data_IF_028937794442
#
_entry.id   IF_028937794442
#
_cell.length_a   1.000
_cell.length_b   1.000
_cell.length_c   1.000
_cell.angle_alpha   90.00
_cell.angle_beta   90.00
_cell.angle_gamma   90.00
#
_symmetry.space_group_name_H-M   'P 1'
#
loop_
_entity.id
_entity.type
_entity.pdbx_description
1 polymer ?
#
# COMPACT_ATOMS: atom_id res chain seq x y z
N UNK A 1 15.26 10.65 -28.64
CA UNK A 1 16.40 11.21 -27.06
C UNK A 1 15.19 12.24 -25.72
N UNK A 2 15.40 11.68 -24.86
CA UNK A 2 14.96 12.69 -23.61
C UNK A 2 15.63 12.45 -22.41
N UNK A 3 15.91 13.89 -22.28
CA UNK A 3 16.66 14.57 -20.97
C UNK A 3 16.07 14.03 -19.72
N UNK A 4 16.58 13.22 -18.78
CA UNK A 4 16.17 13.42 -18.05
C UNK A 4 16.54 14.49 -16.93
N UNK A 5 18.07 14.88 -16.84
CA UNK A 5 19.14 15.95 -16.05
C UNK A 5 19.99 15.37 -16.86
N UNK A 6 21.01 16.58 -16.34
CA UNK A 6 22.16 16.78 -17.44
C UNK A 6 23.08 16.25 -17.89
N UNK A 7 23.18 14.74 -17.19
CA UNK A 7 24.09 13.60 -17.76
C UNK A 7 23.13 12.36 -18.04
N UNK A 8 21.96 12.53 -18.13
CA UNK A 8 21.10 11.77 -17.98
C UNK A 8 20.05 11.69 -18.91
N UNK A 9 19.86 10.43 -19.96
CA UNK A 9 19.29 10.77 -20.82
C UNK A 9 18.67 8.94 -21.51
N UNK A 10 17.93 9.11 -21.99
CA UNK A 10 16.53 7.70 -22.21
C UNK A 10 15.72 8.06 -23.78
N UNK A 11 15.94 7.13 -24.71
CA UNK A 11 15.08 6.97 -25.53
C UNK A 11 13.40 7.52 -25.33
N UNK A 12 13.06 8.02 -26.32
CA UNK A 12 11.23 8.73 -25.58
C UNK A 12 10.81 7.70 -25.58
N UNK A 13 10.80 6.78 -25.95
CA UNK A 13 9.59 5.01 -25.86
C UNK A 13 10.13 4.37 -24.44
N UNK A 14 11.26 4.80 -23.81
CA UNK A 14 11.59 4.18 -22.74
C UNK A 14 11.25 5.17 -21.64
N UNK A 15 11.12 6.64 -21.72
CA UNK A 15 10.86 7.58 -21.07
C UNK A 15 9.99 7.21 -19.69
N UNK A 16 9.00 6.40 -20.00
CA UNK A 16 8.18 6.15 -18.76
C UNK A 16 7.82 4.59 -18.19
N UNK A 17 8.93 4.31 -18.66
CA UNK A 17 9.15 2.75 -17.96
C UNK A 17 10.26 2.88 -17.00
N UNK A 18 9.55 2.31 -15.81
CA UNK A 18 10.62 2.49 -14.67
C UNK A 18 11.87 1.89 -14.50
N UNK A 19 12.20 0.36 -15.12
CA UNK A 19 13.52 0.01 -14.73
C UNK A 19 14.38 0.70 -16.39
N UNK A 20 14.26 1.24 -17.26
CA UNK A 20 14.80 1.87 -17.44
C UNK A 20 15.19 3.14 -16.85
N UNK A 21 14.88 4.13 -16.59
CA UNK A 21 15.08 5.14 -15.64
C UNK A 21 16.04 4.60 -14.21
N UNK A 22 15.44 3.62 -13.75
CA UNK A 22 16.60 3.35 -12.45
C UNK A 22 18.08 2.87 -13.01
N UNK A 23 17.91 2.04 -14.30
CA UNK A 23 19.15 2.00 -15.32
C UNK A 23 19.77 3.16 -15.60
N UNK A 24 19.23 4.14 -15.96
CA UNK A 24 20.09 5.21 -16.66
C UNK A 24 20.64 5.63 -15.20
N UNK A 25 19.77 6.26 -14.29
CA UNK A 25 20.13 6.92 -13.03
C UNK A 25 21.21 6.54 -12.18
N UNK A 26 21.12 4.83 -12.15
CA UNK A 26 22.21 4.24 -11.45
C UNK A 26 23.88 4.22 -12.53
N UNK A 27 23.55 4.55 -13.73
CA UNK A 27 24.82 4.98 -14.74
C UNK A 27 25.55 6.00 -14.15
N UNK A 28 24.82 7.07 -13.54
CA UNK A 28 24.82 8.24 -13.65
C UNK A 28 25.14 8.44 -11.88
N UNK A 29 24.88 8.00 -10.92
CA UNK A 29 24.98 7.90 -9.54
C UNK A 29 26.39 7.24 -9.47
N UNK A 30 27.26 7.91 -7.98
CA UNK A 30 28.22 7.14 -7.77
C UNK A 30 27.55 5.56 -6.90
N UNK A 31 28.97 4.97 -7.17
CA UNK A 31 28.68 3.89 -6.17
C UNK A 31 29.24 4.15 -4.77
N UNK A 32 28.50 3.34 -3.49
CA UNK A 32 27.34 2.86 -3.92
C UNK A 32 26.31 3.37 -3.59
N UNK A 33 25.37 3.04 -4.55
CA UNK A 33 24.10 3.53 -4.70
C UNK A 33 23.05 2.94 -4.42
N UNK A 34 22.18 2.36 -3.93
CA UNK A 34 20.92 1.32 -3.61
C UNK A 34 19.59 2.22 -4.13
N UNK A 35 18.46 1.65 -4.76
CA UNK A 35 17.44 2.19 -5.11
C UNK A 35 16.61 1.61 -3.57
N UNK A 36 15.91 2.94 -3.14
CA UNK A 36 15.10 2.61 -2.00
C UNK A 36 13.65 3.84 -2.17
N UNK A 37 12.82 3.48 -0.70
CA UNK A 37 11.85 4.29 -0.72
C UNK A 37 10.88 4.08 -1.60
N UNK A 38 10.19 4.76 -2.63
CA UNK A 38 8.98 4.69 -3.15
C UNK A 38 9.69 4.03 -4.65
N UNK A 39 10.55 4.04 -5.47
CA UNK A 39 11.25 3.34 -6.20
C UNK A 39 11.55 2.02 -5.82
N UNK A 40 11.73 1.28 -4.90
CA UNK A 40 11.90 0.45 -3.98
C UNK A 40 10.49 -0.42 -4.45
N UNK A 41 9.68 0.52 -3.21
CA UNK A 41 8.43 -0.33 -3.27
C UNK A 41 8.00 -0.43 -4.71
N UNK A 42 7.84 0.57 -5.71
CA UNK A 42 7.49 0.09 -7.35
C UNK A 42 7.87 -1.43 -7.98
N UNK A 43 9.52 -1.48 -7.68
CA UNK A 43 10.06 -2.61 -7.88
C UNK A 43 9.67 -3.70 -7.57
N UNK A 44 9.23 -3.79 -6.21
CA UNK A 44 8.83 -5.04 -5.40
C UNK A 44 7.00 -4.86 -6.01
N UNK A 45 6.57 -3.88 -7.13
CA UNK A 45 5.50 -4.26 -7.05
C UNK A 45 4.60 -3.62 -6.23
N UNK A 46 4.84 -2.99 -4.84
CA UNK A 46 3.96 -2.47 -4.44
C UNK A 46 3.55 -0.66 -4.63
N UNK A 47 2.69 -0.43 -4.68
CA UNK A 47 1.76 0.73 -4.73
C UNK A 47 1.69 1.23 -3.05
N UNK A 48 1.87 2.57 -3.23
CA UNK A 48 2.20 3.59 -2.21
C UNK A 48 0.46 4.52 -2.76
N UNK A 49 -0.16 4.46 -1.35
CA UNK A 49 -1.83 5.32 -1.91
C UNK A 49 -1.59 6.90 -0.81
N UNK A 50 -2.32 8.16 -1.65
CA UNK A 50 -2.05 9.30 -0.66
C UNK A 50 -0.93 9.65 -0.98
N UNK A 51 0.01 9.47 -1.87
CA UNK A 51 1.15 10.41 -2.32
C UNK A 51 0.85 11.08 -3.78
N UNK A 52 1.42 11.93 -3.96
CA UNK A 52 1.81 12.73 -5.56
C UNK A 52 2.82 11.50 -6.21
N UNK A 53 2.45 11.22 -7.02
CA UNK A 53 3.06 10.79 -8.48
C UNK A 53 4.59 11.46 -8.36
N UNK A 54 5.61 10.99 -7.90
CA UNK A 54 6.69 11.45 -8.29
C UNK A 54 7.76 10.23 -8.86
N UNK A 55 8.17 11.51 -10.44
CA UNK A 55 8.62 10.57 -11.56
C UNK A 55 10.07 10.29 -11.06
N UNK A 56 10.51 10.78 -10.04
CA UNK A 56 12.32 10.18 -9.67
C UNK A 56 12.55 9.43 -9.28
N UNK A 57 13.41 8.98 -9.40
CA UNK A 57 14.40 7.78 -8.67
C UNK A 57 14.56 7.89 -7.39
N UNK A 58 14.15 7.25 -6.61
CA UNK A 58 14.82 7.51 -5.39
C UNK A 58 15.83 6.13 -4.70
N UNK A 59 16.79 6.96 -4.42
CA UNK A 59 18.23 6.11 -4.53
C UNK A 59 18.78 6.50 -2.48
N UNK A 60 19.32 5.69 -2.22
CA UNK A 60 19.60 5.82 -0.88
C UNK A 60 21.63 5.72 -0.97
N UNK A 61 22.41 6.47 -0.61
CA UNK A 61 23.87 6.86 -0.06
C UNK A 61 24.10 6.77 1.25
N UNK A 62 25.64 6.25 1.39
CA UNK A 62 25.87 6.47 2.91
C UNK A 62 26.33 7.68 3.62
N UNK A 63 25.80 8.14 4.29
CA UNK A 63 26.22 9.32 5.66
C UNK A 63 26.72 9.91 5.23
N UNK A 64 28.33 10.19 4.68
CA UNK A 64 29.47 11.01 4.09
C UNK A 64 28.97 10.91 2.88
N UNK A 65 28.12 10.56 1.82
CA UNK A 65 28.67 10.55 0.61
C UNK A 65 28.24 11.99 0.17
N UNK A 66 28.85 12.81 -0.85
CA UNK A 66 28.82 14.03 -1.01
C UNK A 66 27.49 14.09 -2.33
N UNK A 67 27.13 13.10 -2.97
CA UNK A 67 25.67 12.53 -3.89
C UNK A 67 24.33 14.14 -3.46
N UNK A 68 24.44 14.54 -4.88
CA UNK A 68 22.93 15.22 -4.83
C UNK A 68 22.17 14.78 -5.24
N UNK A 69 20.90 15.45 -4.81
CA UNK A 69 19.31 15.21 -5.91
C UNK A 69 19.42 15.72 -7.21
N UNK A 70 18.61 15.54 -7.96
CA UNK A 70 18.60 16.00 -9.53
C UNK A 70 17.58 15.84 -9.71
N UNK A 71 17.56 16.67 -10.90
CA UNK A 71 15.79 16.15 -11.64
C UNK A 71 15.67 15.16 -11.98
N UNK A 72 15.87 14.26 -12.03
CA UNK A 72 15.72 12.69 -12.01
C UNK A 72 15.97 11.80 -11.18
N UNK A 73 16.16 12.40 -10.31
CA UNK A 73 16.66 11.77 -8.81
C UNK A 73 16.49 12.46 -6.91
N UNK A 74 15.69 11.29 -6.24
CA UNK A 74 15.55 11.77 -4.85
C UNK A 74 17.21 11.47 -4.09
N UNK A 75 17.82 11.90 -3.33
CA UNK A 75 19.17 11.14 -2.55
C UNK A 75 18.52 11.08 -1.26
N UNK A 76 18.57 9.70 -0.19
CA UNK A 76 18.32 9.66 1.16
C UNK A 76 19.86 9.70 1.60
N UNK A 77 20.16 9.99 2.96
CA UNK A 77 21.39 9.93 3.04
C UNK A 77 21.00 8.62 4.71
N UNK A 78 21.39 7.31 4.59
CA UNK A 78 21.19 6.52 5.77
C UNK A 78 22.21 5.23 5.55
N UNK A 79 22.49 4.83 6.73
CA UNK A 79 23.18 3.76 7.04
C UNK A 79 22.60 2.98 6.43
N UNK A 80 23.14 1.79 5.56
CA UNK A 80 22.84 0.66 5.13
C UNK A 80 23.76 -0.27 5.97
N UNK A 81 23.11 -1.73 5.84
CA UNK A 81 23.42 -2.39 6.94
C UNK A 81 23.66 -3.52 5.64
N UNK A 82 24.64 -5.23 5.77
CA UNK A 82 24.75 -5.76 4.30
C UNK A 82 23.44 -6.59 4.34
N UNK A 83 22.63 -6.50 5.18
CA UNK A 83 21.08 -7.33 5.96
C UNK A 83 19.75 -6.25 4.78
N UNK A 84 20.03 -5.16 4.93
CA UNK A 84 19.46 -4.13 4.49
C UNK A 84 19.16 -4.21 2.74
N UNK A 85 20.19 -4.23 2.34
CA UNK A 85 20.42 -4.63 0.47
C UNK A 85 19.91 -5.88 -0.34
N UNK A 86 19.51 -6.18 -1.60
CA UNK A 86 19.65 -7.38 -1.87
C UNK A 86 19.75 -6.71 -3.39
N UNK A 87 19.79 -7.31 -4.34
CA UNK A 87 19.64 -7.29 -6.05
C UNK A 87 18.01 -7.93 -6.65
N UNK A 88 17.58 -6.98 -7.32
CA UNK A 88 16.36 -7.30 -8.04
C UNK A 88 16.83 -6.82 -9.28
N UNK A 89 16.51 -8.18 -10.37
CA UNK A 89 16.82 -8.03 -11.87
C UNK A 89 18.17 -7.35 -12.70
N UNK A 90 19.49 -7.41 -11.82
CA UNK A 90 20.31 -6.98 -11.64
C UNK A 90 20.77 -5.20 -11.11
N UNK A 91 19.75 -4.63 -10.55
CA UNK A 91 19.69 -3.52 -9.79
C UNK A 91 19.87 -3.52 -7.99
N UNK A 92 20.91 -2.85 -7.06
CA UNK A 92 20.41 -2.90 -6.12
C UNK A 92 19.71 -2.32 -5.22
N UNK A 93 18.99 -2.72 -4.37
CA UNK A 93 17.96 -2.75 -3.82
C UNK A 93 17.49 -2.77 -2.50
N UNK A 94 17.00 -1.99 -2.08
CA UNK A 94 16.64 -2.14 -0.77
C UNK A 94 15.46 -2.82 -0.11
N UNK A 95 15.82 -4.66 0.65
CA UNK A 95 15.16 -5.48 0.62
C UNK A 95 13.72 -5.02 1.07
N UNK A 96 12.72 -5.90 0.99
CA UNK A 96 10.78 -5.32 1.68
C UNK A 96 10.92 -4.90 2.76
N UNK A 97 11.42 -5.24 3.83
CA UNK A 97 11.63 -5.18 5.31
C UNK A 97 12.53 -3.35 5.55
N UNK A 98 13.42 -3.47 4.81
CA UNK A 98 13.89 -2.02 4.63
C UNK A 98 13.33 -0.57 3.86
N UNK A 99 12.76 -1.51 2.47
CA UNK A 99 12.10 -0.42 2.23
C UNK A 99 10.99 0.35 2.82
N UNK A 100 10.05 -0.60 3.77
CA UNK A 100 9.12 -0.59 4.70
C UNK A 100 9.23 0.40 5.61
N UNK A 101 10.83 0.59 6.04
CA UNK A 101 11.07 1.01 7.62
C UNK A 101 11.47 2.91 6.39
N UNK A 102 12.30 2.49 5.95
CA UNK A 102 12.12 3.48 4.72
C UNK A 102 10.97 4.35 4.75
N UNK A 103 9.83 4.09 4.22
CA UNK A 103 8.25 4.48 4.14
C UNK A 103 7.76 5.27 5.24
N UNK A 104 7.80 4.08 6.26
CA UNK A 104 7.41 4.46 7.52
C UNK A 104 7.74 6.45 7.86
N UNK A 105 9.20 6.64 7.60
CA UNK A 105 9.50 7.91 7.57
C UNK A 105 8.71 8.82 6.41
N UNK A 106 8.61 8.39 5.54
CA UNK A 106 7.91 9.82 4.79
C UNK A 106 6.60 9.45 4.30
N UNK A 107 5.89 8.14 4.27
CA UNK A 107 4.07 8.23 4.09
C UNK A 107 3.19 8.48 5.08
N UNK A 108 1.57 8.72 4.93
CA UNK A 108 1.13 8.83 6.10
C UNK A 108 0.91 7.45 6.56
N UNK A 109 0.03 6.76 7.26
CA UNK A 109 -0.20 5.77 8.22
C UNK A 109 -1.14 5.03 7.52
N UNK A 110 -2.06 5.64 6.93
CA UNK A 110 -2.92 4.16 5.60
C UNK A 110 -2.23 4.24 5.00
N UNK A 111 -1.20 5.12 4.17
CA UNK A 111 -0.46 4.94 3.24
C UNK A 111 0.61 3.46 3.65
N UNK A 112 0.92 3.29 4.78
CA UNK A 112 1.93 2.76 5.53
C UNK A 112 1.25 1.36 5.60
N UNK A 113 0.06 1.42 6.19
CA UNK A 113 -0.60 0.18 6.55
C UNK A 113 -0.39 -0.58 5.04
N UNK A 114 -1.28 -0.04 3.98
CA UNK A 114 -1.41 -0.30 2.38
C UNK A 114 -0.43 -1.36 2.02
N UNK A 115 0.92 -0.65 2.24
CA UNK A 115 2.58 -1.12 1.59
C UNK A 115 2.59 -2.46 2.50
N UNK A 116 2.41 -2.40 3.60
CA UNK A 116 2.73 -3.47 4.90
C UNK A 116 1.95 -4.74 4.73
N UNK A 117 0.42 -4.22 4.16
CA UNK A 117 -0.49 -5.75 3.81
C UNK A 117 -0.10 -6.82 2.28
N UNK A 118 0.65 -5.68 1.09
CA UNK A 118 1.18 -5.62 0.18
C UNK A 118 2.16 -6.52 0.25
N UNK A 119 2.95 -6.00 1.08
CA UNK A 119 4.95 -6.82 1.60
C UNK A 119 4.49 -8.26 2.18
N UNK A 120 3.53 -7.84 3.23
CA UNK A 120 3.01 -9.32 4.00
C UNK A 120 2.19 -10.38 3.04
N UNK A 121 1.59 -9.97 2.02
CA UNK A 121 1.25 -10.76 0.95
C UNK A 121 2.15 -11.81 -0.11
N UNK A 122 3.04 -10.94 -0.03
CA UNK A 122 3.83 -11.84 -1.31
C UNK A 122 5.19 -11.82 -1.06
N UNK A 123 6.17 -10.89 0.21
CA UNK A 123 7.38 -10.70 -0.03
C UNK A 123 7.77 -10.86 1.68
N UNK A 124 7.43 -10.90 2.50
CA UNK A 124 7.90 -10.84 3.83
C UNK A 124 6.97 -11.26 5.09
N UNK A 125 7.09 -11.99 6.25
CA UNK A 125 6.14 -11.84 7.31
C UNK A 125 6.08 -10.81 8.37
N UNK A 126 5.39 -10.87 8.82
CA UNK A 126 4.79 -9.79 9.96
C UNK A 126 6.31 -10.12 11.09
N UNK A 127 6.95 -11.30 11.34
CA UNK A 127 7.93 -11.55 12.28
C UNK A 127 9.07 -10.92 11.73
N UNK A 128 9.63 -10.58 10.04
CA UNK A 128 10.23 -10.29 9.82
C UNK A 128 10.37 -8.23 9.56
N UNK A 129 9.51 -8.05 9.75
CA UNK A 129 8.87 -6.62 9.90
C UNK A 129 8.98 -6.12 11.21
N UNK A 130 8.57 -7.09 12.18
CA UNK A 130 8.89 -7.02 13.58
C UNK A 130 10.70 -6.61 13.68
N UNK A 131 11.31 -7.93 13.50
CA UNK A 131 12.11 -8.06 13.83
C UNK A 131 13.60 -6.65 12.82
N UNK A 132 12.68 -6.32 11.53
CA UNK A 132 13.92 -5.84 11.11
C UNK A 132 13.17 -3.93 12.03
N UNK A 133 12.15 -3.26 12.78
CA UNK A 133 12.29 -2.64 13.21
C UNK A 133 12.75 -2.43 14.92
N UNK A 134 12.98 -3.85 15.46
CA UNK A 134 13.48 -4.17 16.54
C UNK A 134 14.96 -3.54 16.36
N UNK A 135 15.73 -3.83 15.38
CA UNK A 135 17.35 -3.86 15.12
C UNK A 135 17.46 -2.18 14.83
N UNK A 136 16.48 -1.42 14.87
CA UNK A 136 16.11 0.11 14.33
C UNK A 136 14.89 0.98 15.47
N UNK A 137 15.06 0.74 16.78
CA UNK A 137 14.16 0.62 17.13
C UNK A 137 13.39 2.45 17.40
N UNK A 138 14.37 3.29 17.41
CA UNK A 138 14.02 4.70 17.45
C UNK A 138 14.08 4.82 15.77
N UNK A 139 14.56 6.44 15.81
CA UNK A 139 13.95 7.06 14.86
C UNK A 139 12.75 7.78 13.98
N UNK A 140 13.04 8.31 12.67
CA UNK A 140 11.67 8.75 11.91
C UNK A 140 10.85 7.66 11.40
N UNK A 141 9.64 7.89 11.89
CA UNK A 141 8.65 6.53 11.40
C UNK A 141 8.35 5.71 12.37
N UNK A 142 9.37 5.21 12.98
CA UNK A 142 9.17 4.09 13.80
C UNK A 142 7.90 3.74 14.60
N UNK A 143 7.62 5.21 15.39
CA UNK A 143 6.08 4.88 15.90
C UNK A 143 4.84 4.81 14.66
N UNK A 144 5.13 5.28 13.68
CA UNK A 144 4.04 4.94 12.82
C UNK A 144 4.18 3.61 12.77
N UNK A 145 5.57 2.82 12.50
CA UNK A 145 5.74 1.61 11.87
C UNK A 145 5.03 0.77 12.73
N UNK A 146 5.49 0.99 14.10
CA UNK A 146 4.38 0.11 15.18
C UNK A 146 3.27 0.05 15.54
N UNK A 147 2.68 1.38 15.31
CA UNK A 147 0.82 1.63 15.28
C UNK A 147 0.43 0.46 13.86
N UNK A 148 0.99 0.46 12.72
CA UNK A 148 0.59 -0.35 11.74
C UNK A 148 0.81 -1.61 11.62
N UNK A 149 1.84 -2.17 11.93
CA UNK A 149 2.45 -3.63 12.37
C UNK A 149 1.34 -4.81 12.67
N UNK A 150 0.81 -4.27 14.23
CA UNK A 150 -0.29 -4.91 14.45
C UNK A 150 -1.46 -4.77 14.00
N UNK A 151 -2.14 -4.01 12.93
CA UNK A 151 -3.01 -4.01 11.92
C UNK A 151 -3.03 -4.38 10.87
N UNK A 152 -1.90 -4.90 9.89
CA UNK A 152 -1.49 -5.11 8.67
C UNK A 152 -1.95 -6.31 8.41
N UNK A 153 -2.45 -6.41 7.46
CA UNK A 153 -3.10 -7.92 7.10
C UNK A 153 -2.99 -8.91 5.89
N UNK A 154 -2.63 -9.37 4.92
CA UNK A 154 -1.85 -9.90 3.83
C UNK A 154 -3.23 -9.81 2.89
N UNK A 155 -4.59 -10.43 3.67
CA UNK A 155 -5.77 -10.72 3.05
C UNK A 155 -6.36 -9.09 2.23
N UNK A 156 -5.50 -7.68 2.74
CA UNK A 156 -6.50 -6.83 1.46
C UNK A 156 -5.96 -7.08 0.43
N UNK A 157 -7.07 -6.68 -1.03
CA UNK A 157 -6.95 -6.70 -2.30
C UNK A 157 -6.56 -5.87 -2.68
N UNK A 158 -6.73 -4.67 -2.08
CA UNK A 158 -6.59 -3.11 -2.48
C UNK A 158 -5.54 -2.42 -1.96
N UNK A 159 -4.95 -1.15 -2.17
CA UNK A 159 -4.67 -0.46 -1.17
C UNK A 159 -5.31 0.50 -0.45
N UNK A 160 -6.76 0.83 -1.15
CA UNK A 160 -8.01 1.73 -0.62
C UNK A 160 -8.71 0.71 0.15
N UNK A 161 -8.54 -0.87 0.10
CA UNK A 161 -8.85 -1.10 1.54
C UNK A 161 -8.36 -0.91 2.49
N UNK A 162 -7.44 -1.19 2.52
CA UNK A 162 -6.23 -1.07 3.63
C UNK A 162 -6.84 0.52 4.21
N UNK A 163 -6.38 1.57 3.44
CA UNK A 163 -6.80 3.31 3.67
C UNK A 163 -7.92 2.76 4.79
N UNK A 164 -8.80 2.61 3.76
CA UNK A 164 -10.80 2.26 4.50
C UNK A 164 -10.50 1.83 6.13
N UNK A 165 -9.82 0.75 6.46
CA UNK A 165 -9.17 -0.18 7.11
C UNK A 165 -8.53 0.40 8.28
N UNK A 166 -7.87 1.49 8.10
CA UNK A 166 -6.71 2.50 8.89
C UNK A 166 -7.82 3.74 9.29
N UNK A 167 -8.59 4.05 8.70
CA UNK A 167 -9.93 4.87 9.13
C UNK A 167 -10.74 4.42 9.93
N UNK A 168 -11.21 3.45 9.96
CA UNK A 168 -11.77 2.79 10.90
C UNK A 168 -10.87 2.10 12.07
N UNK A 169 -10.18 1.84 12.32
CA UNK A 169 -9.58 1.68 13.17
C UNK A 169 -9.11 3.10 13.99
N UNK A 170 -8.73 4.05 13.65
CA UNK A 170 -8.34 5.18 14.14
C UNK A 170 -9.92 5.90 15.07
N UNK A 171 -10.92 5.11 14.17
CA UNK A 171 -11.82 5.45 14.70
C UNK A 171 -12.41 4.77 16.05
N UNK A 172 -11.66 4.12 16.33
CA UNK A 172 -11.81 3.43 17.42
C UNK A 172 -13.20 1.93 17.19
N UNK A 173 -13.45 2.06 15.74
CA UNK A 173 -14.37 0.16 15.62
C UNK A 173 -14.01 -0.74 15.91
N UNK A 174 -14.54 -1.63 16.08
CA UNK A 174 -14.26 -2.72 16.43
C UNK A 174 -13.22 -3.64 14.61
N UNK A 175 -12.39 -4.48 14.83
CA UNK A 175 -11.83 -4.61 13.92
C UNK A 175 -12.81 -5.88 12.82
N UNK A 176 -12.47 -5.44 11.25
CA UNK A 176 -13.71 -6.73 10.70
C UNK A 176 -12.66 -7.71 10.11
N UNK A 177 -13.07 -8.70 10.13
CA UNK A 177 -12.94 -9.94 9.46
C UNK A 177 -12.75 -9.27 7.84
N UNK A 178 -11.55 -9.40 7.33
CA UNK A 178 -11.42 -9.24 5.65
C UNK A 178 -11.40 -10.36 4.17
N UNK A 179 -12.10 -10.23 3.58
CA UNK A 179 -12.34 -11.13 2.43
C UNK A 179 -13.33 -11.98 3.03
N UNK A 180 -14.28 -11.65 3.76
CA UNK A 180 -15.24 -12.61 4.09
C UNK A 180 -16.32 -13.11 2.84
N UNK A 181 -16.30 -14.46 3.29
CA UNK A 181 -17.28 -15.42 2.64
C UNK A 181 -18.45 -15.25 3.15
N UNK A 182 -20.12 -14.90 2.51
CA UNK A 182 -20.83 -14.74 3.41
C UNK A 182 -21.90 -16.65 2.55
N UNK A 183 -22.51 -17.18 2.84
CA UNK A 183 -22.90 -18.11 2.75
C UNK A 183 -24.69 -18.10 3.20
N UNK A 184 -25.25 -18.98 2.72
CA UNK A 184 -26.66 -18.81 3.13
C UNK A 184 -27.09 -20.25 4.28
N UNK A 185 -28.01 -20.39 5.09
CA UNK A 185 -28.25 -21.72 5.60
C UNK A 185 -28.07 -22.55 4.81
N UNK A 186 -28.20 -22.88 3.43
CA UNK A 186 -28.07 -24.40 2.95
C UNK A 186 -26.61 -24.58 2.28
N UNK A 187 -25.62 -23.60 3.36
CA UNK A 187 -24.47 -23.41 2.78
C UNK A 187 -24.03 -23.16 1.46
N UNK A 188 -24.80 -22.58 0.51
CA UNK A 188 -24.59 -21.83 -0.84
C UNK A 188 -24.33 -20.64 -0.57
N UNK A 189 -23.63 -20.27 -1.52
CA UNK A 189 -22.51 -18.87 -1.72
C UNK A 189 -23.35 -18.08 -2.17
N UNK A 190 -23.41 -17.20 -1.12
CA UNK A 190 -24.20 -15.59 -1.62
C UNK A 190 -23.06 -14.55 -1.86
N UNK A 191 -22.06 -14.43 -1.47
CA UNK A 191 -20.63 -13.33 -2.17
C UNK A 191 -19.78 -13.73 -1.39
N UNK A 192 -18.86 -12.78 -1.62
CA UNK A 192 -17.79 -12.33 -0.52
C UNK A 192 -17.91 -10.59 -0.66
N UNK A 193 -17.45 -10.48 0.62
CA UNK A 193 -17.04 -8.72 1.08
C UNK A 193 -15.99 -8.22 1.75
N UNK A 194 -15.12 -7.25 1.55
CA UNK A 194 -14.06 -6.51 1.76
C UNK A 194 -13.68 -6.22 3.12
N UNK A 195 -15.24 -6.45 3.88
CA UNK A 195 -14.93 -6.29 5.81
C UNK A 195 -16.05 -6.61 5.76
N UNK A 196 -16.31 -7.11 7.05
CA UNK A 196 -17.28 -7.91 7.40
C UNK A 196 -17.62 -8.11 8.93
N UNK A 197 -18.73 -7.47 9.78
CA UNK A 197 -18.87 -7.91 11.14
C UNK A 197 -19.42 -8.49 10.91
N UNK A 198 -19.62 -10.25 11.09
CA UNK A 198 -20.55 -11.26 10.83
C UNK A 198 -21.88 -11.26 12.14
N UNK A 199 -21.34 -11.10 13.27
CA UNK A 199 -22.49 -10.99 14.32
C UNK A 199 -23.41 -9.96 14.21
N UNK A 200 -23.09 -8.42 13.52
CA UNK A 200 -24.05 -7.72 13.23
C UNK A 200 -24.39 -7.92 11.52
N UNK A 201 -24.28 -8.65 10.70
CA UNK A 201 -24.58 -8.92 9.49
C UNK A 201 -24.40 -7.72 9.05
N UNK A 202 -22.85 -6.84 9.21
CA UNK A 202 -22.78 -5.67 8.10
C UNK A 202 -21.69 -6.19 7.52
N UNK A 203 -21.62 -5.85 6.01
CA UNK A 203 -20.64 -5.63 4.80
C UNK A 203 -20.59 -4.41 4.77
N UNK A 204 -19.10 -4.09 4.50
CA UNK A 204 -18.70 -3.10 3.22
C UNK A 204 -17.60 -3.55 2.17
N UNK A 205 -17.86 -3.04 1.47
CA UNK A 205 -17.56 -3.18 0.32
C UNK A 205 -16.43 -1.71 -0.59
N UNK A 206 -15.19 -2.05 -0.83
CA UNK A 206 -14.80 -0.63 -1.52
C UNK A 206 -15.06 -0.77 -3.21
N UNK A 207 -15.70 0.41 -3.68
CA UNK A 207 -15.67 0.10 -4.96
C UNK A 207 -14.44 0.77 -5.88
N UNK A 208 -13.72 0.30 -6.59
CA UNK A 208 -12.55 1.31 -7.26
C UNK A 208 -13.12 1.99 -7.94
N UNK A 209 -12.58 3.00 -8.75
CA UNK A 209 -13.25 3.84 -9.89
C UNK A 209 -13.43 2.67 -11.47
N UNK A 210 -14.03 1.92 -10.87
CA UNK A 210 -13.95 1.02 -12.66
C UNK A 210 -15.48 1.31 -13.01
N UNK A 211 -15.07 1.53 -14.39
CA UNK A 211 -16.37 1.45 -15.32
C UNK A 211 -16.67 -0.16 -15.49
N UNK A 212 -18.07 -0.58 -14.94
CA UNK A 212 -18.44 -2.02 -14.82
C UNK A 212 -19.31 -1.94 -16.39
N UNK A 213 -18.92 -3.12 -17.27
CA UNK A 213 -19.85 -3.45 -18.26
C UNK A 213 -21.52 -3.54 -17.58
N UNK A 214 -21.88 -3.70 -18.87
CA UNK A 214 -23.22 -3.91 -18.50
C UNK A 214 -23.74 -5.22 -17.51
N UNK A 215 -23.24 -6.64 -18.32
CA UNK A 215 -23.61 -7.65 -17.45
C UNK A 215 -22.75 -7.59 -16.26
N UNK A 216 -21.80 -7.32 -15.61
CA UNK A 216 -21.20 -6.96 -14.54
C UNK A 216 -21.98 -6.17 -13.34
N UNK A 217 -22.50 -5.48 -13.77
CA UNK A 217 -23.70 -4.54 -13.24
C UNK A 217 -24.89 -5.15 -12.79
N UNK A 218 -25.42 -6.39 -13.24
CA UNK A 218 -26.63 -6.79 -13.32
C UNK A 218 -26.31 -7.96 -12.29
N UNK A 219 -25.37 -8.40 -12.46
CA UNK A 219 -25.09 -9.89 -11.57
C UNK A 219 -24.16 -9.40 -10.40
N UNK A 220 -23.69 -7.83 -9.94
CA UNK A 220 -23.67 -7.71 -8.86
C UNK A 220 -25.04 -7.16 -8.21
N UNK A 221 -25.84 -6.18 -8.89
CA UNK A 221 -27.04 -6.38 -8.04
C UNK A 221 -28.40 -7.74 -7.99
N UNK A 222 -27.43 -8.63 -8.41
CA UNK A 222 -28.38 -9.61 -7.76
C UNK A 222 -27.87 -10.69 -7.02
N UNK A 223 -26.61 -10.45 -6.45
CA UNK A 223 -25.53 -10.40 -5.19
C UNK A 223 -26.02 -9.96 -4.50
N UNK A 224 -26.04 -8.52 -4.43
CA UNK A 224 -26.51 -7.50 -3.65
C UNK A 224 -28.33 -8.27 -3.35
N UNK A 225 -28.76 -8.24 -3.79
CA UNK A 225 -30.36 -8.49 -3.28
C UNK A 225 -30.36 -9.83 -2.72
N UNK A 226 -29.63 -10.84 -2.70
CA UNK A 226 -29.55 -11.99 -2.06
C UNK A 226 -28.75 -11.19 -0.78
N UNK A 227 -27.93 -10.76 -0.58
CA UNK A 227 -26.93 -10.59 0.95
C UNK A 227 -28.49 -9.91 1.64
N UNK A 228 -29.11 -8.89 0.68
CA UNK A 228 -30.00 -8.09 1.71
C UNK A 228 -31.06 -9.00 2.18
N UNK A 229 -31.61 -9.86 1.47
CA UNK A 229 -32.47 -10.75 1.61
C UNK A 229 -32.46 -11.76 2.61
N UNK A 230 -30.91 -12.14 3.13
CA UNK A 230 -30.31 -12.74 4.44
C UNK A 230 -30.02 -12.11 5.47
N UNK A 231 -30.34 -10.38 5.07
CA UNK A 231 -30.43 -9.67 6.63
C UNK A 231 -29.03 -9.21 6.69
N UNK A 232 -28.56 -9.49 5.47
CA UNK A 232 -27.21 -8.29 6.13
C UNK A 232 -27.46 -7.05 5.02
N UNK A 233 -26.70 -6.04 6.27
CA UNK A 233 -26.53 -4.86 5.52
C UNK A 233 -25.28 -4.85 4.87
N UNK A 234 -25.37 -4.01 3.68
CA UNK A 234 -24.48 -3.95 2.39
C UNK A 234 -24.02 -2.63 1.96
N UNK A 235 -23.04 -2.00 2.75
CA UNK A 235 -22.13 -0.34 2.60
C UNK A 235 -21.15 -0.74 1.60
N UNK A 236 -21.72 -0.27 0.61
CA UNK A 236 -20.13 0.44 -0.23
C UNK A 236 -19.54 1.93 -0.55
N UNK A 237 -18.50 1.73 -0.60
CA UNK A 237 -17.70 3.34 -0.62
C UNK A 237 -16.69 3.14 -1.53
N UNK A 238 -16.32 4.59 -2.40
CA UNK A 238 -15.54 5.18 -3.20
C UNK A 238 -14.20 5.51 -2.57
N UNK A 239 -12.97 5.22 -3.64
CA UNK A 239 -12.13 6.49 -3.24
C UNK A 239 -12.80 7.94 -2.64
N UNK A 240 -13.39 8.53 -3.43
CA UNK A 240 -14.12 9.98 -2.83
C UNK A 240 -14.58 9.88 -1.48
N UNK A 241 -15.31 8.61 -1.30
CA UNK A 241 -15.92 8.82 0.04
C UNK A 241 -14.80 8.65 0.84
N UNK A 242 -14.25 7.99 0.83
CA UNK A 242 -12.92 7.73 1.90
C UNK A 242 -11.98 8.89 1.56
N UNK A 243 -11.59 9.55 0.83
CA UNK A 243 -11.05 10.71 1.07
C UNK A 243 -11.44 12.02 1.31
N UNK A 244 -12.75 11.80 0.38
CA UNK A 244 -13.14 13.69 0.56
C UNK A 244 -14.74 13.55 1.66
N UNK A 245 -14.83 12.16 2.85
CA UNK A 245 -16.05 12.23 3.82
C UNK A 245 -15.97 11.08 4.63
N UNK A 246 -14.72 10.88 4.79
CA UNK A 246 -13.87 10.19 5.73
C UNK A 246 -15.11 10.39 7.06
N UNK A 247 -15.57 11.55 7.79
CA UNK A 247 -16.11 11.21 8.54
C UNK A 247 -17.51 10.34 8.58
N UNK A 248 -18.09 10.82 7.37
CA UNK A 248 -19.63 9.99 6.83
C UNK A 248 -19.46 8.79 7.01
N UNK A 249 -18.11 8.08 6.27
CA UNK A 249 -17.86 6.67 6.18
C UNK A 249 -18.09 6.19 7.45
N UNK A 250 -17.41 7.00 8.65
CA UNK A 250 -17.32 5.82 9.68
C UNK A 250 -18.48 6.38 11.12
N UNK A 251 -19.65 7.37 10.63
CA UNK A 251 -20.81 7.32 11.30
C UNK A 251 -21.90 6.26 10.41
N UNK A 252 -21.39 6.24 8.87
CA UNK A 252 -22.58 5.20 8.71
C UNK A 252 -22.43 3.72 9.05
N UNK A 253 -20.84 3.67 9.26
CA UNK A 253 -20.59 1.93 9.21
C UNK A 253 -20.87 1.85 10.67
N UNK A 254 -20.53 3.14 11.57
CA UNK A 254 -20.70 2.73 13.42
C UNK A 254 -22.92 2.42 13.70
N UNK A 255 -23.54 3.23 13.05
CA UNK A 255 -24.68 3.20 12.97
C UNK A 255 -24.97 1.77 12.47
N UNK A 256 -24.64 1.43 11.34
CA UNK A 256 -25.17 -0.16 11.08
C UNK A 256 -24.86 -1.14 12.00
N UNK A 257 -23.31 -1.19 13.11
CA UNK A 257 -22.50 -1.50 13.97
C UNK A 257 -24.27 -1.55 15.12
N UNK A 258 -24.88 -1.08 15.35
CA UNK A 258 -25.55 -0.60 16.63
C UNK A 258 -25.18 0.70 17.52
N UNK A 259 -23.87 1.13 16.88
CA UNK A 259 -22.89 2.34 18.06
C UNK A 259 -23.11 3.67 17.61
#
# INVERSE_FOLDING_TARGET
MVRLSRDTYLPRAAAGVLDARVEAVLLTAPEPAVISHATAAALWGVAIPLQPEDPRVHLTVATGSSVRGRRDRVVHRAPLATGDVTTRDGVPVTTPERTWRDLAAVSETAALLAVSDQLLARWCSRADLGAHLDRRPTGRGSARARAVLPVADPRAESPMESVLRWLLHEAGLPAPELQYVVRDDAGDLLGRADLAWPDQKVLVEFDGDVHRERHVFIDDLRRQNRLVAAGWTVLRFTSADVLGRAHEVVVQIRRALGR
#
